data_IF_188752202879
#
_entry.id   IF_188752202879
#
_cell.length_a   1.000
_cell.length_b   1.000
_cell.length_c   1.000
_cell.angle_alpha   90.00
_cell.angle_beta   90.00
_cell.angle_gamma   90.00
#
_symmetry.space_group_name_H-M   'P 1'
#
loop_
_entity.id
_entity.type
_entity.pdbx_description
1 polymer ?
#
# COMPACT_ATOMS: atom_id res chain seq x y z
N UNK A 1 25.74 7.78 -4.48
CA UNK A 1 24.78 8.14 -5.55
C UNK A 1 23.29 6.75 -5.25
N UNK A 2 23.62 5.83 -4.94
CA UNK A 2 23.01 4.63 -5.39
C UNK A 2 21.44 4.78 -4.55
N UNK A 3 21.42 5.14 -2.81
CA UNK A 3 20.40 5.03 -2.25
C UNK A 3 19.23 6.68 -2.57
N UNK A 4 20.27 8.08 -2.90
CA UNK A 4 19.22 8.78 -3.42
C UNK A 4 18.40 8.62 -4.58
N UNK A 5 19.02 7.53 -5.25
CA UNK A 5 17.67 7.23 -6.47
C UNK A 5 16.86 6.38 -6.26
N UNK A 6 17.42 5.54 -5.47
CA UNK A 6 15.90 4.61 -4.90
C UNK A 6 14.72 5.79 -4.26
N UNK A 7 15.33 6.83 -3.47
CA UNK A 7 14.30 7.51 -2.43
C UNK A 7 13.21 8.30 -3.45
N UNK A 8 13.72 8.25 -4.63
CA UNK A 8 13.18 9.17 -5.64
C UNK A 8 11.66 8.37 -6.27
N UNK A 9 12.12 7.00 -6.33
CA UNK A 9 11.03 5.85 -6.84
C UNK A 9 9.85 5.91 -5.93
N UNK A 10 10.45 5.66 -4.41
CA UNK A 10 9.88 5.59 -3.16
C UNK A 10 8.45 6.65 -3.09
N UNK A 11 9.34 7.98 -3.04
CA UNK A 11 8.68 9.67 -3.10
C UNK A 11 7.41 10.04 -4.32
N UNK A 12 7.54 9.26 -5.08
CA UNK A 12 6.88 9.50 -6.50
C UNK A 12 6.05 8.30 -6.37
N UNK A 13 6.35 7.35 -5.78
CA UNK A 13 5.16 6.07 -5.86
C UNK A 13 4.41 6.52 -4.62
N UNK A 14 4.81 6.77 -3.99
CA UNK A 14 3.98 7.65 -2.67
C UNK A 14 3.23 9.03 -2.79
N UNK A 15 3.74 9.96 -3.61
CA UNK A 15 2.32 11.04 -4.17
C UNK A 15 1.82 10.47 -4.83
N UNK A 16 1.96 9.54 -6.03
CA UNK A 16 0.91 8.50 -6.84
C UNK A 16 -0.49 8.43 -5.89
N UNK A 17 0.61 7.62 -4.96
CA UNK A 17 -0.89 6.36 -4.30
C UNK A 17 -1.57 7.63 -3.12
N UNK A 18 -1.13 8.92 -2.80
CA UNK A 18 -1.64 9.49 -1.86
C UNK A 18 -2.40 10.55 -2.52
N UNK A 19 -2.48 11.02 -3.72
CA UNK A 19 -3.32 11.52 -5.12
C UNK A 19 -4.42 10.69 -5.24
N UNK A 20 -3.85 9.16 -5.37
CA UNK A 20 -5.23 8.47 -5.89
C UNK A 20 -6.01 8.21 -4.58
N UNK A 21 -5.72 8.00 -3.48
CA UNK A 21 -6.59 8.66 -2.19
C UNK A 21 -7.04 9.62 -1.87
N UNK A 22 -6.64 10.76 -2.23
CA UNK A 22 -7.36 12.16 -2.69
C UNK A 22 -8.53 11.83 -3.48
N UNK A 23 -8.77 11.28 -4.72
CA UNK A 23 -9.08 11.14 -5.18
C UNK A 23 -10.68 10.31 -5.15
N UNK A 24 -10.12 9.18 -4.30
CA UNK A 24 -10.80 8.15 -4.02
C UNK A 24 -11.51 8.68 -2.70
N UNK A 25 -10.93 9.82 -1.77
CA UNK A 25 -12.04 10.25 -0.38
C UNK A 25 -12.64 11.18 -1.12
N UNK A 26 -12.16 12.23 -2.15
CA UNK A 26 -13.15 13.04 -2.81
C UNK A 26 -14.26 12.64 -3.57
N UNK A 27 -14.18 11.85 -3.84
CA UNK A 27 -15.35 10.80 -5.04
C UNK A 27 -16.57 10.64 -3.85
N UNK A 28 -17.99 10.42 -4.71
CA UNK A 28 -18.77 9.41 -3.98
C UNK A 28 -19.14 7.88 -4.61
N UNK A 29 -19.08 6.50 -4.24
CA UNK A 29 -19.25 5.57 -5.00
C UNK A 29 -17.65 4.93 -5.43
N UNK A 30 -16.61 5.25 -4.85
CA UNK A 30 -15.50 4.95 -5.80
C UNK A 30 -15.34 3.30 -5.13
N UNK A 31 -14.85 2.30 -5.69
CA UNK A 31 -14.74 1.20 -5.35
C UNK A 31 -13.09 0.77 -4.53
N UNK A 32 -13.23 0.27 -2.94
CA UNK A 32 -11.95 0.57 -1.65
C UNK A 32 -11.26 -0.79 -2.96
N UNK A 33 -11.51 -1.70 -3.27
CA UNK A 33 -10.80 -2.88 -3.56
C UNK A 33 -9.89 -2.17 -5.53
N UNK A 34 -11.03 -1.61 -6.24
CA UNK A 34 -10.10 -0.32 -7.01
C UNK A 34 -9.04 0.15 -6.53
N UNK A 35 -8.73 0.96 -5.53
CA UNK A 35 -7.69 2.11 -5.36
C UNK A 35 -6.84 0.87 -4.78
N UNK A 36 -7.32 -0.24 -4.05
CA UNK A 36 -5.95 -0.70 -2.80
C UNK A 36 -5.12 -1.54 -3.93
N UNK A 37 -5.65 -2.59 -5.29
CA UNK A 37 -5.32 -2.86 -6.72
C UNK A 37 -4.43 -2.15 -7.05
N UNK A 38 -4.56 -0.50 -8.02
CA UNK A 38 -3.75 0.55 -8.08
C UNK A 38 -2.70 0.63 -7.58
N UNK A 39 -2.71 0.67 -6.04
CA UNK A 39 -1.92 1.11 -5.06
C UNK A 39 -0.81 -0.06 -5.65
N UNK A 40 -0.94 -1.29 -4.97
CA UNK A 40 -0.28 -2.22 -5.67
C UNK A 40 0.61 -2.10 -7.05
N UNK A 41 0.04 -1.89 -8.02
CA UNK A 41 0.40 -2.11 -8.96
C UNK A 41 1.39 -0.42 -9.44
N UNK A 42 0.73 0.79 -8.74
CA UNK A 42 1.98 1.94 -8.77
C UNK A 42 3.01 1.32 -8.35
N UNK A 43 3.34 0.42 -6.56
CA UNK A 43 4.00 -0.32 -5.98
C UNK A 43 5.28 -1.05 -6.98
N UNK A 44 4.41 -1.85 -8.11
CA UNK A 44 5.04 -3.02 -8.54
C UNK A 44 5.76 -2.04 -9.89
N UNK A 45 5.47 -1.32 -10.51
CA UNK A 45 5.91 -0.50 -11.66
C UNK A 45 7.25 0.29 -10.56
N UNK A 46 7.08 1.13 -9.46
CA UNK A 46 8.24 1.92 -9.33
C UNK A 46 9.45 0.86 -8.53
N UNK A 47 8.90 -0.03 -7.75
CA UNK A 47 9.75 -1.16 -7.55
C UNK A 47 10.45 -1.79 -9.01
N UNK A 48 9.75 -2.08 -9.78
CA UNK A 48 10.21 -2.85 -10.90
C UNK A 48 11.76 -1.53 -11.77
N UNK A 49 11.30 -0.29 -12.00
CA UNK A 49 12.16 0.84 -12.39
C UNK A 49 12.79 0.86 -11.52
N UNK A 50 12.90 1.05 -10.20
CA UNK A 50 13.91 1.17 -9.40
C UNK A 50 15.02 0.01 -9.01
N UNK A 51 14.62 -1.08 -9.07
CA UNK A 51 15.40 -2.61 -9.00
C UNK A 51 16.23 -2.19 -11.03
N UNK A 52 15.97 -1.90 -12.23
CA UNK A 52 16.18 -2.13 -13.20
C UNK A 52 17.51 -0.90 -13.16
N UNK A 53 17.01 0.21 -12.65
CA UNK A 53 18.08 1.22 -12.84
C UNK A 53 18.80 0.84 -12.00
N UNK A 54 19.21 -0.02 -10.84
CA UNK A 54 19.83 -0.32 -9.86
C UNK A 54 20.88 -0.86 -10.34
N UNK A 55 20.34 -2.27 -11.28
CA UNK A 55 20.93 -3.16 -11.52
C UNK A 55 22.07 -2.67 -12.89
N UNK A 56 21.45 -1.57 -13.84
CA UNK A 56 21.76 -0.45 -14.75
C UNK A 56 23.19 0.36 -13.62
N UNK A 57 23.08 0.77 -12.65
CA UNK A 57 24.05 1.71 -11.98
C UNK A 57 25.42 0.40 -11.23
N UNK A 58 25.08 -0.75 -11.12
CA UNK A 58 25.89 -1.63 -10.34
C UNK A 58 26.64 -2.32 -11.06
N UNK A 59 26.74 -2.21 -13.16
CA UNK A 59 27.18 -3.48 -14.19
C UNK A 59 26.90 -4.01 -14.73
N UNK A 60 25.44 -4.14 -14.08
CA UNK A 60 24.42 -5.69 -14.58
C UNK A 60 24.08 -6.83 -13.58
N UNK A 61 24.98 -6.61 -12.38
CA UNK A 61 24.64 -7.73 -11.31
C UNK A 61 23.93 -6.95 -10.02
N UNK A 62 23.29 -7.88 -9.69
CA UNK A 62 22.41 -7.38 -7.99
C UNK A 62 22.11 -8.65 -7.58
N UNK A 63 22.47 -8.81 -5.82
CA UNK A 63 22.27 -9.81 -5.74
C UNK A 63 20.58 -9.61 -5.41
N UNK A 64 20.24 -11.31 -4.52
CA UNK A 64 18.92 -11.09 -4.34
C UNK A 64 18.48 -10.08 -2.63
N UNK A 65 19.66 -10.21 -1.88
CA UNK A 65 19.52 -9.30 -0.88
C UNK A 65 19.27 -8.01 -0.76
N UNK A 66 20.13 -7.57 -1.92
CA UNK A 66 20.15 -5.88 -2.48
C UNK A 66 18.56 -5.55 -3.31
N UNK A 67 17.92 -6.91 -3.96
CA UNK A 67 16.80 -6.51 -4.74
C UNK A 67 16.08 -6.43 -3.43
N UNK A 68 15.71 -7.74 -2.81
CA UNK A 68 14.46 -7.35 -1.63
C UNK A 68 14.91 -6.30 -0.85
N UNK A 69 15.80 -5.59 -0.30
CA UNK A 69 16.14 -4.34 0.81
C UNK A 69 15.81 -3.26 -0.05
N UNK A 70 15.95 -3.22 -1.26
CA UNK A 70 15.59 -1.92 -2.04
C UNK A 70 14.16 -1.64 -2.31
N UNK A 71 13.84 -2.92 -2.49
CA UNK A 71 12.26 -2.51 -2.83
C UNK A 71 11.56 -2.49 -1.83
N UNK A 72 12.37 -3.30 -0.05
CA UNK A 72 11.60 -2.63 1.12
C UNK A 72 11.76 -1.45 1.31
N UNK A 73 12.96 -0.53 0.72
CA UNK A 73 13.03 0.84 1.08
C UNK A 73 12.40 1.58 0.53
N UNK A 74 11.65 1.35 -0.79
CA UNK A 74 10.85 1.91 -1.74
C UNK A 74 9.31 2.04 -1.27
N UNK A 75 8.72 0.67 -0.73
CA UNK A 75 8.01 0.56 -0.24
C UNK A 75 7.51 1.38 1.23
N UNK A 76 8.57 1.69 2.16
CA UNK A 76 8.56 1.90 3.20
C UNK A 76 8.91 3.47 3.37
N UNK A 77 9.17 4.31 1.71
CA UNK A 77 9.59 5.95 1.64
C UNK A 77 7.92 6.12 1.33
N UNK A 78 7.73 5.01 0.22
CA UNK A 78 5.72 5.27 0.16
C UNK A 78 5.02 5.65 1.21
N UNK A 79 4.91 4.55 1.97
CA UNK A 79 4.46 4.44 3.17
C UNK A 79 4.57 5.74 4.45
N UNK A 80 5.79 6.65 4.26
CA UNK A 80 6.09 7.78 4.72
C UNK A 80 4.90 8.82 4.19
N UNK A 81 5.54 9.36 3.17
CA UNK A 81 4.60 9.86 2.01
C UNK A 81 3.39 9.87 2.35
N UNK A 82 2.85 8.89 1.67
CA UNK A 82 1.23 8.44 2.13
C UNK A 82 0.83 9.28 3.53
N UNK A 83 1.60 9.00 4.66
CA UNK A 83 1.19 9.05 6.02
C UNK A 83 1.22 10.85 6.26
N UNK A 84 2.16 11.05 5.49
CA UNK A 84 2.48 12.54 5.74
C UNK A 84 1.53 13.79 4.89
N UNK A 85 0.64 13.34 3.60
CA UNK A 85 -0.33 13.59 2.78
C UNK A 85 -1.46 13.16 3.91
N UNK A 86 -1.69 12.03 4.39
CA UNK A 86 -3.26 11.66 4.96
C UNK A 86 -3.00 12.50 6.54
N UNK A 87 -1.74 12.87 7.40
CA UNK A 87 -1.89 13.70 7.92
C UNK A 87 -2.23 14.98 7.92
N UNK A 88 -1.82 15.56 6.91
CA UNK A 88 -1.85 16.93 6.03
C UNK A 88 -3.33 16.91 5.66
N UNK A 89 -3.92 16.14 5.44
CA UNK A 89 -5.28 16.13 5.02
C UNK A 89 -6.75 15.79 6.20
N UNK A 90 -6.05 15.40 7.39
CA UNK A 90 -6.69 15.05 8.65
C UNK A 90 -6.50 16.18 9.25
N UNK A 91 -5.93 17.29 9.22
CA UNK A 91 -6.01 18.50 10.06
C UNK A 91 -7.18 19.35 9.54
N UNK A 92 -8.06 19.91 10.28
CA UNK A 92 -8.38 20.11 11.46
C UNK A 92 -8.70 18.67 12.67
N UNK A 93 -9.41 18.43 12.01
CA UNK A 93 -10.66 17.41 12.86
C UNK A 93 -10.85 16.54 11.98
N UNK A 94 -10.57 15.57 11.16
CA UNK A 94 -10.87 14.68 9.74
C UNK A 94 -11.80 14.66 9.16
N UNK A 95 -12.33 15.95 8.85
CA UNK A 95 -13.70 15.68 7.98
C UNK A 95 -13.27 15.49 6.77
N UNK A 96 -12.33 15.61 6.21
CA UNK A 96 -12.30 15.02 4.89
C UNK A 96 -12.63 13.24 4.57
N UNK A 97 -12.52 13.14 6.12
CA UNK A 97 -12.52 11.37 5.58
C UNK A 97 -14.05 10.57 6.09
N UNK A 98 -14.85 11.84 6.81
CA UNK A 98 -16.34 11.54 7.27
C UNK A 98 -17.57 11.06 6.44
N UNK A 99 -17.13 11.52 5.30
CA UNK A 99 -17.93 11.05 4.26
C UNK A 99 -17.44 9.51 4.02
N UNK A 100 -16.47 8.91 3.74
CA UNK A 100 -16.56 7.79 3.63
C UNK A 100 -16.16 6.64 5.24
N UNK A 101 -16.10 6.94 5.98
CA UNK A 101 -16.56 6.38 7.31
C UNK A 101 -18.04 5.93 7.57
N UNK A 102 -19.25 6.95 7.28
CA UNK A 102 -20.35 7.33 7.20
C UNK A 102 -20.91 6.09 5.94
N UNK A 103 -19.90 6.05 4.92
CA UNK A 103 -20.45 4.89 3.78
C UNK A 103 -19.91 3.57 4.46
N UNK A 104 -19.23 3.27 5.00
CA UNK A 104 -18.15 2.07 5.70
C UNK A 104 -19.27 1.65 6.89
N UNK A 105 -19.98 2.66 7.40
CA UNK A 105 -20.76 2.57 8.24
C UNK A 105 -22.31 1.82 8.18
N UNK A 106 -23.03 2.64 6.87
CA UNK A 106 -23.83 1.91 6.26
C UNK A 106 -23.43 0.62 6.02
N UNK A 107 -22.55 0.06 5.31
CA UNK A 107 -22.35 -0.73 4.69
C UNK A 107 -21.96 -2.05 6.14
N UNK A 108 -21.52 -2.09 7.05
CA UNK A 108 -21.13 -2.55 8.06
C UNK A 108 -22.94 -2.63 8.46
N UNK A 109 -23.89 -1.83 8.51
CA UNK A 109 -25.05 -2.30 9.41
C UNK A 109 -25.94 -3.08 8.82
N UNK A 110 -25.43 -2.63 7.08
CA UNK A 110 -26.50 -4.00 5.55
C UNK A 110 -25.42 -4.86 6.49
N UNK A 111 -24.15 -5.56 6.42
CA UNK A 111 -23.86 -7.03 6.73
C UNK A 111 -23.89 -7.80 8.13
N UNK A 112 -23.90 -6.61 9.10
CA UNK A 112 -24.54 -7.43 10.50
C UNK A 112 -25.86 -7.42 10.61
N UNK A 113 -26.57 -6.58 9.80
CA UNK A 113 -28.08 -6.89 9.65
C UNK A 113 -28.85 -8.55 8.58
N UNK A 114 -27.59 -8.74 7.90
CA UNK A 114 -27.72 -9.86 7.03
C UNK A 114 -26.80 -11.30 7.17
N UNK A 115 -26.31 -10.96 9.08
CA UNK A 115 -25.47 -12.23 9.04
C UNK A 115 -26.45 -12.88 10.06
N UNK A 116 -26.43 -13.89 9.65
CA UNK A 116 -27.65 -15.12 10.19
C UNK A 116 -26.69 -15.86 11.29
N UNK A 117 -25.33 -15.55 11.41
CA UNK A 117 -24.24 -15.85 12.38
C UNK A 117 -24.73 -15.22 13.40
N UNK A 118 -25.24 -14.18 13.56
CA UNK A 118 -24.69 -13.27 14.71
C UNK A 118 -26.77 -13.36 15.30
N UNK A 119 -26.66 -13.33 16.38
CA UNK A 119 -27.84 -13.85 17.30
C UNK A 119 -28.42 -12.27 17.18
N UNK A 120 -29.61 -12.08 16.92
CA UNK A 120 -30.29 -10.81 16.93
C UNK A 120 -30.33 -9.64 18.63
N UNK A 121 -29.70 -10.22 19.60
CA UNK A 121 -29.84 -9.92 20.95
C UNK A 121 -28.08 -9.30 20.94
N UNK A 122 -26.79 -9.96 20.17
CA UNK A 122 -26.02 -9.38 19.61
C UNK A 122 -25.12 -8.61 18.94
N UNK A 123 -26.33 -8.43 18.01
CA UNK A 123 -26.50 -7.26 16.86
C UNK A 123 -26.18 -5.79 16.98
N UNK A 124 -26.65 -5.16 17.58
CA UNK A 124 -26.41 -3.43 18.27
C UNK A 124 -24.72 -3.81 18.68
N UNK A 125 -24.65 -4.68 19.87
CA UNK A 125 -23.31 -4.72 19.83
C UNK A 125 -22.00 -4.50 19.46
N UNK A 126 -22.56 -5.37 18.62
CA UNK A 126 -21.59 -6.60 17.18
C UNK A 126 -21.39 -4.98 16.74
N UNK A 127 -22.17 -4.45 16.04
CA UNK A 127 -22.37 -3.18 15.26
C UNK A 127 -21.72 -2.24 16.19
N UNK A 128 -22.08 -1.87 16.90
CA UNK A 128 -20.84 -1.09 17.70
C UNK A 128 -19.75 -1.25 17.56
N UNK A 129 -19.29 -2.28 18.22
CA UNK A 129 -17.79 -2.83 18.12
C UNK A 129 -17.09 -2.16 16.60
N UNK A 130 -18.05 -2.84 15.58
CA UNK A 130 -17.28 -3.08 14.01
C UNK A 130 -17.13 -1.26 14.21
N UNK A 131 -18.34 -0.06 14.01
CA UNK A 131 -18.40 1.21 14.03
C UNK A 131 -17.08 1.91 14.57
N UNK A 132 -16.58 1.30 16.06
CA UNK A 132 -15.36 1.75 16.62
C UNK A 132 -13.91 1.28 16.00
N UNK A 133 -13.85 0.23 15.59
CA UNK A 133 -13.16 -0.12 14.36
C UNK A 133 -12.68 0.36 13.67
N UNK A 134 -13.79 0.77 12.17
CA UNK A 134 -13.80 1.61 11.39
C UNK A 134 -13.19 2.95 11.44
N UNK A 135 -13.91 3.65 13.00
CA UNK A 135 -13.48 4.96 13.16
C UNK A 135 -11.72 4.97 13.43
N UNK A 136 -11.43 3.89 14.05
CA UNK A 136 -10.06 3.95 14.34
C UNK A 136 -9.17 3.85 13.23
N UNK A 137 -9.38 3.43 12.00
CA UNK A 137 -9.10 3.48 10.64
C UNK A 137 -8.48 4.44 9.64
N UNK A 138 -9.52 5.25 10.22
CA UNK A 138 -9.53 6.40 9.15
C UNK A 138 -8.98 7.82 10.33
N UNK A 139 -8.56 7.42 11.47
CA UNK A 139 -7.60 8.07 12.31
C UNK A 139 -6.02 7.93 12.37
N UNK A 140 -4.98 8.91 12.41
CA UNK A 140 -3.78 9.24 12.17
C UNK A 140 -3.06 7.61 12.61
N UNK A 141 -3.23 7.45 13.72
CA UNK A 141 -2.90 6.24 14.31
C UNK A 141 -2.80 4.66 13.71
N UNK A 142 -4.06 4.66 13.19
CA UNK A 142 -4.90 3.14 12.57
C UNK A 142 -4.33 3.55 11.43
N UNK A 143 -4.47 4.49 10.53
CA UNK A 143 -4.22 4.83 9.31
C UNK A 143 -3.14 4.53 9.03
N UNK A 144 -2.28 4.55 9.80
CA UNK A 144 -0.53 4.92 9.42
C UNK A 144 -0.11 3.52 10.06
N UNK A 145 -0.36 2.71 10.84
CA UNK A 145 -0.27 1.12 11.22
C UNK A 145 -0.72 0.31 10.05
N UNK A 146 -1.78 0.11 9.45
CA UNK A 146 -2.33 -0.39 8.21
C UNK A 146 -1.48 0.39 6.88
N UNK A 147 -1.29 1.17 6.94
CA UNK A 147 -0.36 1.76 5.34
C UNK A 147 0.98 1.41 5.61
N UNK A 148 1.34 1.48 6.99
CA UNK A 148 2.79 0.86 6.84
C UNK A 148 3.16 -0.66 6.77
N UNK A 149 2.08 -1.62 7.85
CA UNK A 149 2.26 -2.72 7.64
C UNK A 149 2.23 -3.23 6.59
N UNK A 150 0.81 -2.54 5.28
CA UNK A 150 0.59 -3.10 4.15
C UNK A 150 1.39 -2.90 2.80
N UNK A 151 2.07 -1.31 3.33
CA UNK A 151 3.25 -1.57 2.50
C UNK A 151 4.51 -2.06 2.36
N UNK A 152 4.74 -2.67 3.82
CA UNK A 152 5.93 -3.58 3.60
C UNK A 152 5.23 -4.52 3.52
N UNK A 153 4.50 -4.98 3.84
CA UNK A 153 3.88 -6.36 2.99
C UNK A 153 3.80 -6.33 1.54
N UNK A 154 3.24 -5.79 1.13
CA UNK A 154 3.02 -5.51 -0.46
C UNK A 154 4.15 -5.60 -0.90
N UNK A 155 5.56 -4.10 -0.69
CA UNK A 155 6.90 -4.46 -0.61
C UNK A 155 7.49 -5.22 -0.58
N UNK A 156 7.39 -6.21 0.07
CA UNK A 156 8.34 -7.57 0.13
C UNK A 156 7.89 -8.46 -0.67
N UNK A 157 6.72 -9.01 -0.83
CA UNK A 157 6.29 -9.79 -1.95
C UNK A 157 6.57 -9.19 -3.49
N UNK A 158 6.24 -8.00 -3.36
CA UNK A 158 6.76 -7.54 -5.23
C UNK A 158 8.23 -7.63 -4.93
N UNK A 159 8.94 -7.38 -4.32
CA UNK A 159 10.28 -7.19 -3.79
C UNK A 159 11.20 -8.94 -4.73
N UNK A 160 9.97 -9.59 -3.46
CA UNK A 160 11.01 -11.15 -4.30
C UNK A 160 10.19 -11.65 -5.38
N UNK A 161 9.14 -11.09 -6.20
CA UNK A 161 8.80 -11.73 -7.20
C UNK A 161 9.94 -10.75 -8.65
N UNK A 162 10.38 -9.88 -8.38
CA UNK A 162 11.19 -9.23 -8.89
C UNK A 162 12.32 -9.54 -8.97
N UNK A 163 13.07 -10.16 -8.16
CA UNK A 163 14.56 -10.54 -7.31
C UNK A 163 14.24 -12.21 -8.06
N UNK A 164 13.34 -12.66 -8.10
CA UNK A 164 12.93 -14.07 -8.93
C UNK A 164 12.98 -13.66 -10.49
N UNK A 165 12.14 -12.66 -10.29
CA UNK A 165 12.46 -12.36 -12.33
C UNK A 165 13.86 -11.76 -13.11
N UNK A 166 14.33 -11.49 -12.32
CA UNK A 166 15.55 -10.48 -12.43
C UNK A 166 16.84 -12.00 -12.29
N UNK A 167 16.70 -12.90 -11.34
CA UNK A 167 17.35 -13.82 -11.03
C UNK A 167 17.23 -15.25 -12.33
N UNK A 168 16.01 -15.48 -12.73
CA UNK A 168 15.89 -16.57 -13.73
C UNK A 168 16.15 -15.40 -14.74
N UNK A 169 17.04 -14.23 -15.45
CA UNK A 169 17.06 -13.74 -16.80
C UNK A 169 18.65 -14.03 -16.35
N UNK A 170 19.27 -14.22 -14.99
CA UNK A 170 20.71 -14.60 -14.96
C UNK A 170 21.14 -16.39 -15.50
N UNK A 171 20.17 -16.74 -14.80
CA UNK A 171 19.81 -18.59 -15.52
C UNK A 171 20.44 -18.67 -17.08
N UNK A 172 19.29 -18.48 -17.74
CA UNK A 172 18.95 -18.00 -19.03
C UNK A 172 20.11 -17.48 -19.77
N UNK A 173 20.83 -17.08 -19.49
CA UNK A 173 22.25 -15.97 -19.54
C UNK A 173 23.51 -16.61 -19.33
N UNK A 174 23.50 -17.83 -18.74
CA UNK A 174 25.20 -18.57 -18.93
C UNK A 174 25.06 -19.41 -20.44
N UNK A 175 25.70 -18.82 -21.55
CA UNK A 175 25.99 -19.57 -22.22
C UNK A 175 26.58 -20.97 -21.67
N UNK A 176 26.12 -21.86 -22.13
CA UNK A 176 26.46 -23.82 -22.40
C UNK A 176 28.29 -23.62 -22.38
N UNK A 177 28.92 -24.07 -20.95
CA UNK A 177 29.61 -23.94 -20.86
C UNK A 177 29.83 -25.88 -21.43
N UNK A 178 30.77 -25.34 -22.61
CA UNK A 178 31.23 -26.65 -23.60
C UNK A 178 32.15 -27.79 -22.38
#
# INVERSE_FOLDING_TARGET
>A
MQQKSLWVFGILAGLLCAILEYLFFSTTSSSANTMFITKIAILAIFVGAGLILLRKLLGGVISIGRTVFSGLLISFIRAIVMIIVFIFLYQPNGEFYQPRVQEAYAQAEKKVAADDKIKDADKPMELALIKEQIASLYKVPGYSMITLGGSLVTGLVVSILMAAFIGTNMMYNEPNKA
#
